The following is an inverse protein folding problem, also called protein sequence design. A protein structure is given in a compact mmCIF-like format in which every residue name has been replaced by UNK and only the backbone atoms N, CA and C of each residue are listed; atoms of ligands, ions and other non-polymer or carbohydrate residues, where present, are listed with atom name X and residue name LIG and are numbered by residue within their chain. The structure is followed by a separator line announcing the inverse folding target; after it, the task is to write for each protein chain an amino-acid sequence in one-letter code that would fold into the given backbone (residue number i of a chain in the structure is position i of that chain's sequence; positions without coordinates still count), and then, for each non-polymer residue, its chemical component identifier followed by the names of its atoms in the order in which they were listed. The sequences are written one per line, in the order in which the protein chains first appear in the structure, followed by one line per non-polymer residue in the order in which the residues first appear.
data_IF_677846365616
#
_entry.id   IF_677846365616
#
_cell.length_a   1.000
_cell.length_b   1.000
_cell.length_c   1.000
_cell.angle_alpha   90.00
_cell.angle_beta   90.00
_cell.angle_gamma   90.00
#
_symmetry.space_group_name_H-M   'P 1'
#
loop_
_entity.id
_entity.type
_entity.pdbx_description
1 polymer ?
#
# COMPACT_ATOMS: atom_id res chain seq x y z
N UNK A 1 -4.26 12.19 22.93
CA UNK A 1 -3.59 11.25 22.90
C UNK A 1 -3.49 10.54 24.63
N UNK A 2 -4.39 9.74 25.02
CA UNK A 2 -4.71 8.83 25.98
C UNK A 2 -3.27 7.93 26.24
N UNK A 3 -3.05 7.72 25.33
CA UNK A 3 -1.87 6.42 25.51
C UNK A 3 -0.19 7.22 25.60
N UNK A 4 0.24 6.95 26.50
CA UNK A 4 1.52 7.54 26.29
C UNK A 4 2.84 7.35 25.78
N UNK A 5 3.43 8.07 24.92
CA UNK A 5 4.32 7.69 24.42
C UNK A 5 5.54 6.63 24.37
N UNK A 6 6.06 6.62 25.34
CA UNK A 6 7.00 5.74 26.31
C UNK A 6 6.32 4.40 26.30
N UNK A 7 5.20 4.06 25.89
CA UNK A 7 4.44 2.82 26.00
C UNK A 7 4.39 2.36 24.78
N UNK A 8 4.20 3.00 23.58
CA UNK A 8 4.46 2.73 22.54
C UNK A 8 6.15 2.52 22.21
N UNK A 9 6.79 3.14 22.21
CA UNK A 9 8.45 3.16 22.31
C UNK A 9 8.25 1.51 22.70
N UNK A 10 8.28 1.20 24.05
CA UNK A 10 8.66 0.00 24.55
C UNK A 10 8.33 -0.98 24.12
N UNK A 11 6.55 -0.93 23.71
CA UNK A 11 6.14 -2.18 23.25
C UNK A 11 6.20 -2.26 21.42
N UNK A 12 6.87 -1.26 21.34
CA UNK A 12 7.09 -1.42 19.31
C UNK A 12 7.62 -2.63 18.82
N UNK A 13 8.98 -3.43 19.34
CA UNK A 13 9.14 -4.67 19.05
C UNK A 13 8.02 -5.61 18.90
N UNK A 14 6.87 -5.75 19.90
CA UNK A 14 5.77 -7.18 20.39
C UNK A 14 5.15 -6.10 19.29
N UNK A 15 4.57 -4.94 19.13
CA UNK A 15 3.32 -5.12 18.18
C UNK A 15 4.23 -4.89 16.72
N UNK A 16 5.42 -4.98 16.33
CA UNK A 16 5.80 -5.22 14.97
C UNK A 16 5.88 -6.47 14.88
N UNK A 17 6.02 -7.50 15.81
CA UNK A 17 6.32 -9.34 15.70
C UNK A 17 4.13 -9.73 15.62
N UNK A 18 3.56 -8.97 16.43
CA UNK A 18 2.21 -9.00 15.93
C UNK A 18 1.89 -8.95 14.85
N UNK A 19 2.28 -7.58 13.74
CA UNK A 19 1.72 -7.27 12.94
C UNK A 19 2.46 -8.18 11.76
N UNK A 20 3.56 -8.67 11.85
CA UNK A 20 4.34 -9.83 10.93
C UNK A 20 3.48 -11.33 11.10
N UNK A 21 3.10 -11.31 12.39
CA UNK A 21 2.19 -12.70 12.51
C UNK A 21 0.81 -12.46 11.78
N UNK A 22 0.44 -11.41 11.54
CA UNK A 22 -0.68 -11.05 10.94
C UNK A 22 -0.87 -11.45 9.62
N UNK A 23 0.25 -11.33 9.03
CA UNK A 23 0.51 -11.16 7.89
C UNK A 23 0.73 -12.50 7.44
N UNK A 24 1.63 -13.56 8.20
CA UNK A 24 1.76 -14.52 7.96
C UNK A 24 0.69 -15.68 7.79
N UNK A 25 -0.65 -15.28 8.64
CA UNK A 25 -2.06 -15.94 8.97
C UNK A 25 -2.26 -15.53 7.79
N UNK A 26 -2.24 -14.29 6.68
CA UNK A 26 -2.89 -14.22 5.33
C UNK A 26 -2.38 -14.75 4.79
N UNK A 27 -1.16 -15.04 4.42
CA UNK A 27 -0.04 -16.13 3.79
C UNK A 27 -0.65 -17.40 3.82
N UNK A 28 -0.96 -18.32 5.11
CA UNK A 28 -1.02 -18.96 5.33
C UNK A 28 -2.73 -19.42 5.08
N UNK A 29 -3.27 -18.56 5.13
CA UNK A 29 -5.25 -18.42 4.21
C UNK A 29 -4.82 -18.79 3.00
N UNK A 30 -4.06 -18.33 2.40
CA UNK A 30 -3.89 -18.10 1.17
C UNK A 30 -3.96 -19.03 0.00
N UNK A 31 -2.30 -20.15 1.09
CA UNK A 31 -1.87 -21.02 0.62
C UNK A 31 -2.39 -22.51 1.34
N UNK A 32 -3.22 -22.34 2.17
CA UNK A 32 -4.02 -23.62 2.47
C UNK A 32 -5.93 -23.88 2.28
N UNK A 33 -6.28 -22.35 1.62
CA UNK A 33 -7.72 -21.95 2.42
C UNK A 33 -8.56 -22.52 1.24
N UNK A 34 -8.01 -23.04 -0.20
CA UNK A 34 -8.99 -23.13 -1.48
C UNK A 34 -9.55 -21.61 -2.16
N UNK A 35 -10.11 -21.96 -3.38
CA UNK A 35 -10.29 -21.19 -4.36
C UNK A 35 -11.43 -20.29 -4.20
N UNK A 36 -12.48 -20.54 -3.12
CA UNK A 36 -13.41 -20.13 -2.48
C UNK A 36 -13.47 -18.84 -1.65
N UNK A 37 -12.20 -18.53 -1.30
CA UNK A 37 -11.33 -17.36 -0.78
C UNK A 37 -10.76 -16.04 -1.31
N UNK A 38 -10.53 -16.20 -2.53
CA UNK A 38 -10.41 -15.34 -3.12
C UNK A 38 -11.50 -13.89 -3.76
N UNK A 39 -11.58 -12.94 -3.12
CA UNK A 39 -12.32 -11.39 -3.93
C UNK A 39 -11.18 -11.58 -4.49
N UNK A 40 -11.61 -10.83 -5.47
CA UNK A 40 -10.91 -9.96 -6.76
C UNK A 40 -9.47 -10.69 -6.97
N UNK A 41 -9.30 -12.39 -6.69
CA UNK A 41 -8.68 -12.91 -7.72
C UNK A 41 -6.67 -12.70 -6.33
N UNK A 42 -7.34 -12.21 -4.84
CA UNK A 42 -6.34 -11.97 -3.89
C UNK A 42 -6.82 -11.96 -2.62
N UNK A 43 -6.70 -13.08 -1.92
CA UNK A 43 -6.37 -12.94 -0.22
C UNK A 43 -6.16 -12.03 0.48
N UNK A 44 -6.57 -11.12 0.73
CA UNK A 44 -5.85 -9.82 1.50
C UNK A 44 -6.47 -9.27 2.84
N UNK A 45 -7.22 -9.92 3.12
CA UNK A 45 -8.15 -9.73 4.22
C UNK A 45 -8.84 -10.87 5.15
N UNK A 46 -8.90 -11.11 6.41
CA UNK A 46 -9.59 -11.63 6.99
C UNK A 46 -11.02 -11.55 7.67
N UNK A 47 -11.69 -12.47 6.93
CA UNK A 47 -13.21 -12.26 7.62
C UNK A 47 -13.53 -12.76 8.62
N UNK A 48 -13.57 -11.95 9.65
CA UNK A 48 -14.25 -12.25 10.95
C UNK A 48 -15.57 -11.48 10.87
N UNK A 49 -16.58 -12.74 10.87
CA UNK A 49 -18.20 -12.47 10.72
C UNK A 49 -18.52 -11.50 10.17
N UNK A 50 -18.61 -10.30 10.35
CA UNK A 50 -19.22 -8.90 9.51
C UNK A 50 -17.97 -7.72 9.19
N UNK A 51 -17.08 -7.95 9.70
CA UNK A 51 -16.01 -7.12 9.29
C UNK A 51 -14.98 -7.77 8.55
N UNK A 52 -14.36 -7.12 7.52
CA UNK A 52 -13.24 -6.96 6.76
C UNK A 52 -12.02 -6.94 7.20
N UNK A 53 -11.31 -7.27 8.22
CA UNK A 53 -10.04 -7.00 8.46
C UNK A 53 -8.80 -6.98 7.59
N UNK A 54 -7.97 -6.03 7.13
CA UNK A 54 -6.92 -5.92 6.35
C UNK A 54 -5.55 -6.08 6.78
N UNK A 55 -4.75 -6.92 7.19
CA UNK A 55 -3.54 -6.66 7.95
C UNK A 55 -2.52 -6.09 7.62
N UNK A 56 -2.57 -5.61 6.39
CA UNK A 56 -1.65 -4.73 5.64
C UNK A 56 -1.80 -3.24 5.96
N UNK A 57 -3.30 -3.01 6.71
CA UNK A 57 -3.56 -1.36 7.15
C UNK A 57 -2.29 -1.45 8.44
N UNK A 58 -3.24 -2.58 9.48
CA UNK A 58 -2.72 -2.29 10.95
C UNK A 58 -0.94 -2.31 10.92
N UNK A 59 -0.46 -2.90 9.54
CA UNK A 59 0.98 -3.05 9.79
C UNK A 59 1.50 -1.85 8.94
N UNK A 60 1.18 -0.93 8.52
CA UNK A 60 1.67 0.16 8.11
C UNK A 60 1.77 1.23 9.22
N UNK A 61 0.59 1.12 10.22
CA UNK A 61 0.94 1.64 11.44
C UNK A 61 2.03 1.23 12.56
N UNK A 62 2.15 0.11 12.89
CA UNK A 62 2.97 -0.87 13.42
C UNK A 62 4.46 -0.62 13.34
N UNK A 63 4.81 -0.64 11.74
CA UNK A 63 6.00 -0.47 11.42
C UNK A 63 6.63 0.65 11.62
N UNK A 64 5.70 2.19 11.41
CA UNK A 64 6.24 3.62 11.78
C UNK A 64 6.38 3.35 13.38
N UNK A 65 5.64 3.17 14.20
CA UNK A 65 5.65 3.41 15.36
C UNK A 65 7.39 2.56 15.98
N UNK A 66 7.38 1.36 15.14
CA UNK A 66 9.00 0.37 15.63
C UNK A 66 9.61 1.57 14.71
N UNK A 67 9.99 1.94 14.07
CA UNK A 67 11.46 2.31 12.96
C UNK A 67 11.34 3.97 13.81
N UNK A 68 9.88 4.73 14.22
CA UNK A 68 10.38 5.74 15.32
C UNK A 68 11.29 5.47 16.12
N UNK A 69 10.85 4.68 17.27
CA UNK A 69 11.41 4.00 18.42
C UNK A 69 13.09 3.59 18.27
N UNK A 70 12.92 3.16 17.00
CA UNK A 70 14.38 2.15 16.58
C UNK A 70 15.17 3.34 16.01
N UNK A 71 14.59 4.62 14.98
CA UNK A 71 15.43 6.21 15.32
C UNK A 71 16.05 6.56 15.88
N UNK A 72 15.16 6.70 17.50
CA UNK A 72 15.47 7.76 18.26
C UNK A 72 16.58 6.36 19.09
N UNK A 73 16.68 5.43 19.61
CA UNK A 73 17.57 4.68 20.08
C UNK A 73 18.51 4.22 19.41
N UNK A 74 18.99 4.56 18.23
CA UNK A 74 20.09 4.28 16.71
C UNK A 74 20.16 5.56 16.68
N UNK A 75 19.79 6.88 16.76
CA UNK A 75 20.39 8.11 16.23
C UNK A 75 22.26 8.24 15.92
N UNK A 76 22.45 8.16 16.36
CA UNK A 76 24.31 7.64 16.36
C UNK A 76 24.71 6.68 15.44
N UNK A 77 24.36 5.99 15.70
CA UNK A 77 24.44 4.75 14.57
C UNK A 77 23.88 4.85 12.76
N UNK A 78 22.65 5.82 12.86
CA UNK A 78 22.12 6.21 11.97
C UNK A 78 22.91 7.27 10.81
N UNK A 79 23.62 7.96 11.68
CA UNK A 79 24.65 9.41 11.00
C UNK A 79 25.80 8.69 10.90
N UNK A 80 26.08 8.11 11.37
CA UNK A 80 27.48 7.54 11.43
C UNK A 80 27.74 6.78 10.33
N UNK A 81 27.01 5.56 10.23
CA UNK A 81 27.52 4.18 9.61
C UNK A 81 25.49 3.96 8.56
N UNK A 82 25.49 3.88 8.03
CA UNK A 82 24.02 3.93 7.39
C UNK A 82 23.60 2.50 7.15
N UNK A 83 24.97 1.69 6.87
CA UNK A 83 24.80 0.26 6.31
C UNK A 83 24.42 -0.32 8.20
N UNK A 84 25.23 0.32 8.95
CA UNK A 84 25.22 -0.42 10.51
C UNK A 84 23.77 -0.08 10.81
N UNK A 85 23.76 1.09 10.86
CA UNK A 85 22.25 1.80 11.14
C UNK A 85 21.16 1.07 10.68
N UNK A 86 21.13 0.84 9.42
CA UNK A 86 19.91 0.22 8.73
C UNK A 86 19.48 -0.95 8.43
N UNK A 87 20.43 -1.29 8.83
CA UNK A 87 20.82 -2.75 8.29
C UNK A 87 19.45 -3.66 9.07
N UNK A 88 19.54 -3.39 10.67
CA UNK A 88 18.11 -4.37 10.50
C UNK A 88 16.55 -3.94 10.50
N UNK A 89 16.62 -2.84 9.93
CA UNK A 89 15.09 -1.81 9.37
C UNK A 89 14.96 -2.35 8.01
N UNK A 90 16.07 -2.77 7.26
CA UNK A 90 16.27 -3.22 5.85
C UNK A 90 15.60 -4.48 5.93
N UNK A 91 16.13 -4.91 6.68
CA UNK A 91 15.75 -6.58 7.20
C UNK A 91 14.53 -7.11 6.70
N UNK A 92 13.94 -5.93 8.10
CA UNK A 92 12.46 -6.43 8.22
C UNK A 92 11.73 -5.61 7.40
N UNK A 93 12.45 -4.55 6.61
CA UNK A 93 11.41 -4.05 5.61
C UNK A 93 11.11 -5.00 4.60
N UNK A 94 12.58 -5.78 4.15
CA UNK A 94 12.42 -6.84 2.94
C UNK A 94 11.53 -7.95 3.31
N UNK A 95 11.33 -8.46 4.40
CA UNK A 95 10.82 -9.47 5.22
C UNK A 95 8.80 -9.34 4.89
N UNK A 96 8.54 -7.89 5.16
CA UNK A 96 7.44 -7.53 5.34
C UNK A 96 7.23 -7.13 3.65
N UNK A 97 8.04 -6.55 2.76
CA UNK A 97 7.64 -6.62 1.55
C UNK A 97 7.81 -7.81 0.78
N UNK A 98 8.30 -8.96 0.77
CA UNK A 98 8.03 -10.21 0.62
C UNK A 98 6.86 -10.74 0.54
N UNK A 99 6.36 -10.97 2.08
CA UNK A 99 5.05 -11.30 2.73
C UNK A 99 3.73 -10.15 1.68
N UNK A 100 3.81 -8.93 1.81
CA UNK A 100 2.79 -7.96 0.61
C UNK A 100 3.24 -8.38 -0.55
N UNK A 101 4.26 -8.92 -1.35
CA UNK A 101 4.54 -9.39 -2.53
C UNK A 101 4.08 -10.44 -2.99
N UNK A 102 3.54 -11.34 -2.06
CA UNK A 102 2.76 -12.59 -2.40
C UNK A 102 1.77 -12.27 -1.88
N UNK A 103 0.80 -11.17 -1.61
CA UNK A 103 -0.40 -10.84 -1.23
C UNK A 103 -0.46 -10.10 -2.23
N UNK A 104 -0.20 -9.41 -4.02
CA UNK A 104 -0.41 -8.73 -4.52
C UNK A 104 -0.38 -7.46 -4.36
N UNK A 105 0.00 -6.68 -3.31
CA UNK A 105 -0.35 -5.93 -2.44
C UNK A 105 0.48 -4.79 -2.66
N UNK A 106 0.87 -4.15 -3.71
CA UNK A 106 2.09 -3.10 -4.40
C UNK A 106 1.69 -1.88 -3.63
N UNK A 107 0.41 -1.62 -3.45
CA UNK A 107 0.21 -0.15 -3.11
C UNK A 107 0.51 0.34 -1.21
N UNK A 108 0.74 -1.05 -0.59
CA UNK A 108 0.67 -1.09 1.02
C UNK A 108 2.35 -0.89 1.00
N UNK A 109 2.94 -1.78 -0.15
CA UNK A 109 4.23 -1.92 -0.19
C UNK A 109 4.84 -0.97 0.40
N UNK A 110 4.14 0.32 -1.24
CA UNK A 110 4.96 1.63 -1.42
C UNK A 110 4.75 2.76 -0.22
N UNK A 111 3.36 2.41 0.62
CA UNK A 111 3.45 3.59 1.46
C UNK A 111 4.48 2.88 2.60
N UNK A 112 4.37 1.38 3.02
CA UNK A 112 5.37 1.44 4.07
C UNK A 112 6.61 1.82 3.78
N UNK A 113 7.33 1.70 2.34
CA UNK A 113 8.38 2.01 2.24
C UNK A 113 8.47 3.46 2.46
N UNK A 114 7.58 3.87 1.66
CA UNK A 114 8.01 5.84 1.80
C UNK A 114 7.57 6.55 3.13
N UNK A 115 6.48 5.87 3.75
CA UNK A 115 6.86 5.81 5.29
C UNK A 115 8.37 5.79 6.30
N UNK A 116 8.25 4.10 6.38
CA UNK A 116 9.68 4.48 7.10
C UNK A 116 10.92 5.05 6.21
N UNK A 117 10.73 5.42 5.33
CA UNK A 117 12.18 6.24 4.45
C UNK A 117 11.87 7.72 5.55
N UNK A 118 10.41 8.67 5.37
CA UNK A 118 10.06 9.76 6.34
C UNK A 118 10.68 9.53 7.83
N UNK A 119 10.70 8.38 8.42
CA UNK A 119 10.51 8.56 9.44
C UNK A 119 12.34 8.26 10.07
N UNK A 120 12.77 7.91 8.98
CA UNK A 120 14.38 8.04 9.33
C UNK A 120 15.00 8.73 9.22
N UNK A 121 14.49 9.59 8.02
CA UNK A 121 14.92 11.27 7.61
C UNK A 121 14.85 12.14 8.58
N UNK A 122 13.65 11.86 9.80
CA UNK A 122 12.98 12.71 10.67
C UNK A 122 14.14 12.21 12.01
N UNK A 123 14.34 11.14 11.81
CA UNK A 123 15.51 10.22 12.84
C UNK A 123 16.98 10.91 12.82
N UNK A 124 16.99 11.70 11.86
CA UNK A 124 18.53 12.34 11.29
C UNK A 124 19.56 11.36 10.28
N UNK A 125 18.57 10.75 9.71
CA UNK A 125 19.22 9.74 8.24
C UNK A 125 19.95 11.39 7.56
N UNK A 126 21.15 11.38 6.69
CA UNK A 126 21.72 11.87 5.50
C UNK A 126 20.85 11.98 4.52
N UNK A 127 20.66 12.96 3.94
CA UNK A 127 20.14 13.16 2.45
C UNK A 127 20.74 12.19 1.17
N UNK A 128 21.92 12.18 1.25
CA UNK A 128 22.72 11.23 0.38
C UNK A 128 22.04 9.79 0.43
N UNK A 129 21.79 9.18 1.54
CA UNK A 129 21.56 7.73 1.91
C UNK A 129 19.75 7.75 1.66
N UNK A 130 19.12 9.06 1.97
CA UNK A 130 17.91 8.37 1.59
C UNK A 130 17.47 8.67 0.17
N UNK A 131 18.53 9.49 -0.70
CA UNK A 131 18.43 9.25 -2.33
C UNK A 131 19.02 7.97 -2.68
N UNK A 132 19.95 7.11 -1.66
CA UNK A 132 20.56 6.01 -2.36
C UNK A 132 19.12 4.93 -2.34
N UNK A 133 18.87 5.08 -1.15
CA UNK A 133 17.77 3.98 -0.60
C UNK A 133 16.30 4.44 -1.40
N UNK A 134 15.76 5.54 -1.93
CA UNK A 134 14.63 5.59 -2.45
C UNK A 134 15.58 5.27 -3.59
N UNK A 135 15.99 5.45 -4.83
CA UNK A 135 16.53 5.15 -5.92
C UNK A 135 16.48 3.41 -5.91
N UNK A 136 17.23 2.94 -5.04
CA UNK A 136 17.24 1.25 -4.69
C UNK A 136 15.85 1.00 -5.03
N UNK A 137 14.74 1.76 -3.89
CA UNK A 137 13.54 1.46 -4.00
C UNK A 137 12.36 1.23 -5.47
N UNK A 138 12.90 2.67 -5.99
CA UNK A 138 12.15 3.05 -7.37
C UNK A 138 12.63 2.05 -8.02
N UNK A 139 13.71 1.57 -8.51
CA UNK A 139 14.24 0.80 -9.40
C UNK A 139 13.98 -0.59 -8.63
N UNK A 140 14.04 -0.90 -7.97
CA UNK A 140 13.17 -2.43 -7.84
C UNK A 140 11.45 -2.58 -7.74
N UNK A 141 10.77 -1.54 -7.34
CA UNK A 141 9.35 -1.16 -7.96
C UNK A 141 9.32 -1.56 -9.57
N UNK A 142 10.44 -0.03 -10.00
CA UNK A 142 10.16 -0.28 -11.82
C UNK A 142 10.70 -1.89 -12.46
N UNK A 143 11.15 -2.29 -11.85
CA UNK A 143 11.82 -3.86 -12.28
C UNK A 143 10.77 -4.72 -12.18
N UNK A 144 9.67 -5.04 -11.07
CA UNK A 144 9.10 -5.82 -10.15
C UNK A 144 7.46 -5.55 -11.84
N UNK A 145 7.64 -4.34 -11.82
CA UNK A 145 6.30 -3.80 -12.55
C UNK A 145 6.76 -4.23 -14.28
N UNK A 146 7.86 -4.74 -14.56
CA UNK A 146 8.28 -4.40 -16.22
C UNK A 146 8.06 -5.94 -15.97
N UNK A 147 8.94 -6.88 -14.86
CA UNK A 147 8.47 -8.68 -15.05
C UNK A 147 7.16 -9.44 -14.86
N UNK A 148 6.08 -8.61 -14.33
CA UNK A 148 4.98 -8.98 -14.40
C UNK A 148 3.94 -7.88 -15.19
N UNK A 149 3.61 -9.50 -16.24
CA UNK A 149 3.12 -8.71 -17.17
C UNK A 149 1.36 -8.28 -16.91
N UNK A 150 0.27 -8.58 -15.66
CA UNK A 150 -0.25 -8.25 -15.37
C UNK A 150 -0.14 -6.69 -14.38
N UNK A 151 1.12 -6.07 -14.14
CA UNK A 151 1.41 -4.97 -13.48
C UNK A 151 1.60 -4.29 -14.31
N UNK A 152 2.47 -4.89 -15.89
CA UNK A 152 2.54 -3.76 -16.92
C UNK A 152 1.28 -3.27 -17.78
N UNK A 153 0.46 -3.98 -18.04
CA UNK A 153 -1.19 -4.12 -18.35
C UNK A 153 -1.75 -2.81 -17.71
N UNK A 154 -1.48 -2.94 -16.37
CA UNK A 154 -2.48 -2.31 -15.83
C UNK A 154 -1.47 -0.67 -15.67
N UNK A 155 -0.56 -0.41 -15.81
CA UNK A 155 0.92 0.66 -16.07
C UNK A 155 0.28 0.97 -17.33
N UNK A 156 -0.25 0.48 -18.30
CA UNK A 156 -0.51 0.71 -19.83
C UNK A 156 -1.89 1.17 -19.97
N UNK A 157 -2.84 0.39 -19.24
CA UNK A 157 -4.37 0.75 -19.09
C UNK A 157 -4.07 2.53 -18.39
N UNK A 158 -3.56 2.72 -17.46
CA UNK A 158 -3.27 3.90 -16.46
C UNK A 158 -3.02 4.82 -17.62
N UNK A 159 -2.35 4.82 -18.43
CA UNK A 159 -1.64 6.12 -19.75
C UNK A 159 -2.67 6.25 -20.44
N UNK A 160 -3.77 5.20 -20.94
CA UNK A 160 -4.59 5.22 -22.59
C UNK A 160 -5.66 3.91 -21.55
N UNK A 161 -6.77 4.82 -21.19
CA UNK A 161 -7.64 3.65 -20.26
C UNK A 161 -9.17 3.33 -21.09
N UNK A 162 -8.97 4.65 -22.03
CA UNK A 162 -10.12 3.99 -23.00
C UNK A 162 -10.14 3.45 -24.01
N UNK A 163 -8.47 3.15 -24.42
CA UNK A 163 -8.52 2.62 -25.42
C UNK A 163 -9.12 1.22 -25.98
N UNK A 164 -9.41 0.96 -26.89
CA UNK A 164 -10.39 -0.86 -27.86
C UNK A 164 -9.80 -1.46 -26.58
N UNK A 165 -8.21 -1.69 -26.24
CA UNK A 165 -7.72 -3.23 -25.99
C UNK A 165 -8.19 -2.83 -24.40
N UNK A 166 -7.95 -1.48 -23.56
CA UNK A 166 -7.84 -1.28 -22.34
C UNK A 166 -9.41 -1.60 -21.80
N UNK A 167 -10.51 -0.77 -22.53
CA UNK A 167 -11.48 -0.49 -22.09
C UNK A 167 -12.70 -1.26 -21.75
N UNK A 168 -12.53 -2.61 -22.06
CA UNK A 168 -13.32 -3.58 -21.48
C UNK A 168 -12.83 -4.44 -20.46
N UNK A 169 -10.94 -3.82 -20.01
CA UNK A 169 -10.27 -4.96 -19.44
C UNK A 169 -9.66 -3.82 -18.25
N UNK A 170 -8.58 -3.50 -17.88
CA UNK A 170 -7.72 -3.28 -17.11
C UNK A 170 -8.04 -1.93 -17.02
N UNK A 171 -8.51 -1.17 -17.77
CA UNK A 171 -8.78 0.27 -17.76
C UNK A 171 -10.34 0.55 -17.44
N UNK A 172 -11.17 -0.34 -17.60
CA UNK A 172 -12.71 -0.17 -17.56
C UNK A 172 -12.90 0.81 -16.52
N UNK A 173 -12.81 0.25 -15.43
CA UNK A 173 -13.28 1.23 -13.99
C UNK A 173 -12.49 2.85 -14.33
N UNK A 174 -11.61 3.09 -14.72
CA UNK A 174 -10.60 4.33 -14.88
C UNK A 174 -11.38 5.10 -16.11
N UNK A 175 -11.48 4.24 -17.32
CA UNK A 175 -12.29 4.78 -18.34
C UNK A 175 -13.82 5.38 -18.57
N UNK A 176 -14.55 4.46 -17.11
CA UNK A 176 -15.79 4.89 -16.50
C UNK A 176 -15.74 6.46 -15.37
N UNK A 177 -14.85 6.09 -14.96
CA UNK A 177 -14.78 7.43 -14.07
C UNK A 177 -14.37 8.46 -15.03
N UNK A 178 -13.65 8.81 -15.93
CA UNK A 178 -13.03 9.83 -16.68
C UNK A 178 -14.46 10.06 -17.94
N UNK A 179 -15.18 9.53 -18.21
CA UNK A 179 -16.74 9.49 -18.59
C UNK A 179 -17.36 10.76 -17.83
N UNK A 180 -17.68 9.73 -16.55
CA UNK A 180 -18.39 10.16 -15.74
C UNK A 180 -18.14 11.93 -15.27
N UNK A 181 -16.65 11.95 -15.10
CA UNK A 181 -15.80 13.53 -14.99
C UNK A 181 -16.06 14.42 -16.35
N UNK A 182 -16.37 13.91 -17.58
CA UNK A 182 -16.51 14.22 -18.93
C UNK A 182 -18.26 14.69 -19.14
N UNK A 183 -18.80 13.94 -18.43
CA UNK A 183 -20.34 14.33 -18.54
C UNK A 183 -20.77 15.41 -17.42
N UNK A 184 -19.86 15.51 -16.61
CA UNK A 184 -20.22 16.25 -15.10
C UNK A 184 -19.59 17.66 -15.26
N UNK A 185 -18.54 17.74 -16.37
CA UNK A 185 -18.24 18.86 -16.83
C UNK A 185 -17.68 20.17 -15.32
N UNK A 186 -17.38 21.43 -15.04
CA UNK A 186 -17.12 22.25 -13.65
C UNK A 186 -18.40 22.01 -12.93
N UNK A 187 -19.51 21.88 -13.17
CA UNK A 187 -20.61 21.73 -12.02
C UNK A 187 -21.56 20.93 -12.03
N UNK A 188 -21.14 20.08 -12.36
CA UNK A 188 -21.91 18.37 -12.39
C UNK A 188 -23.16 18.49 -13.08
N UNK A 189 -23.25 17.03 -13.51
CA UNK A 189 -24.92 16.86 -13.37
C UNK A 189 -25.82 17.25 -12.68
N UNK A 190 -25.65 17.39 -11.48
CA UNK A 190 -26.59 17.98 -10.15
C UNK A 190 -26.68 16.90 -9.06
N UNK A 191 -27.43 17.27 -8.13
CA UNK A 191 -27.41 16.07 -7.02
C UNK A 191 -28.05 15.40 -7.11
N UNK A 192 -27.76 14.30 -7.12
CA UNK A 192 -28.77 13.06 -7.73
C UNK A 192 -28.77 12.28 -8.94
N UNK A 193 -28.64 12.91 -9.60
CA UNK A 193 -28.47 13.24 -11.19
C UNK A 193 -27.44 12.20 -12.04
N UNK A 194 -25.97 11.77 -11.53
CA UNK A 194 -25.12 11.26 -11.50
C UNK A 194 -25.52 9.45 -11.82
N UNK A 195 -25.00 9.51 -13.03
CA UNK A 195 -25.65 7.62 -13.76
C UNK A 195 -24.15 7.03 -13.31
N UNK A 196 -23.18 7.28 -12.61
CA UNK A 196 -21.84 6.84 -12.51
C UNK A 196 -22.49 5.70 -11.51
N UNK A 197 -23.46 6.05 -10.45
CA UNK A 197 -24.12 5.50 -9.36
C UNK A 197 -24.72 4.17 -9.58
N UNK A 198 -25.03 4.24 -11.10
CA UNK A 198 -26.02 3.28 -11.88
C UNK A 198 -25.79 2.07 -11.69
N UNK A 199 -24.57 1.55 -11.18
CA UNK A 199 -23.70 -0.07 -11.71
C UNK A 199 -23.04 0.56 -13.17
N UNK A 200 -22.92 1.25 -13.13
CA UNK A 200 -21.31 1.29 -14.34
C UNK A 200 -20.08 2.00 -13.63
N UNK A 201 -19.78 2.21 -12.63
CA UNK A 201 -18.78 1.96 -11.43
C UNK A 201 -18.55 1.15 -10.82
N UNK A 202 -17.60 0.16 -10.76
CA UNK A 202 -17.25 -0.71 -9.86
C UNK A 202 -16.53 -0.08 -8.60
N UNK A 203 -17.20 -0.08 -7.43
CA UNK A 203 -17.31 0.62 -5.99
C UNK A 203 -16.77 1.94 -5.84
N UNK A 204 -18.41 2.45 -6.24
CA UNK A 204 -18.04 4.23 -6.42
C UNK A 204 -18.46 5.08 -5.29
N UNK A 205 -18.35 4.13 -3.93
CA UNK A 205 -18.66 4.82 -2.30
C UNK A 205 -17.39 4.56 -2.41
N UNK A 206 -15.98 4.36 -2.95
CA UNK A 206 -14.58 3.90 -2.22
C UNK A 206 -13.84 4.58 -3.13
N UNK A 207 -13.34 3.53 -4.08
CA UNK A 207 -12.01 4.03 -5.03
C UNK A 207 -12.54 5.08 -5.84
N UNK A 208 -13.70 5.43 -5.87
CA UNK A 208 -13.82 6.35 -7.39
C UNK A 208 -15.28 7.33 -6.85
N UNK A 209 -15.02 7.83 -5.72
CA UNK A 209 -15.78 8.88 -5.04
C UNK A 209 -16.27 10.35 -5.41
N UNK A 210 -15.26 10.50 -6.12
CA UNK A 210 -14.91 12.10 -7.03
C UNK A 210 -15.60 11.99 -8.35
N UNK A 211 -15.51 10.90 -8.94
CA UNK A 211 -16.61 10.71 -10.07
C UNK A 211 -18.03 10.68 -10.00
N UNK A 212 -18.27 9.99 -8.71
CA UNK A 212 -20.06 10.16 -8.18
C UNK A 212 -20.26 12.00 -7.71
N UNK A 213 -19.34 12.34 -7.28
CA UNK A 213 -19.20 13.87 -7.21
C UNK A 213 -19.60 14.80 -7.91
N UNK A 214 -18.66 14.97 -9.05
CA UNK A 214 -18.12 15.36 -10.29
C UNK A 214 -19.10 14.91 -11.46
#
# INVERSE_FOLDING_TARGET
LQIPVYILEKGSGFFLVFGISLLVIVLFKKLFGGSDILVDGAVRSLNVTRFTFQPAELMKLLIVIFTAGYAVRHKDRISEDIIRGMGPIGLILILIVGLLMYQPDLGSVIIICSSVIIVLFLGGMTMKAIAGVTCFLISGVFLIILFTKFRLNRLLAYLDPCSIEHSQNAGWQLCQALVAFGNGGLFGTGLGLGTAKLGHLPLPHTDFIFSVIG
#
